data_IF_140465721959
#
_entry.id   IF_140465721959
#
_cell.length_a   1.000
_cell.length_b   1.000
_cell.length_c   1.000
_cell.angle_alpha   90.00
_cell.angle_beta   90.00
_cell.angle_gamma   90.00
#
_symmetry.space_group_name_H-M   'P 1'
#
loop_
_entity.id
_entity.type
_entity.pdbx_description
1 polymer ?
2 non-polymer ?
#
# COMPACT_ATOMS: atom_id res chain seq x y z
N UNK A 11 -1.18 -28.29 4.04
CA UNK A 11 -1.52 -27.32 5.07
C UNK A 11 -1.48 -25.90 4.51
N UNK A 12 -1.25 -24.94 5.41
CA UNK A 12 -1.18 -23.54 5.01
C UNK A 12 0.13 -23.20 4.32
N UNK A 13 1.13 -24.10 4.37
CA UNK A 13 2.48 -23.73 3.97
C UNK A 13 2.56 -23.48 2.47
N UNK A 14 2.00 -24.38 1.66
CA UNK A 14 2.17 -24.27 0.22
C UNK A 14 1.51 -23.03 -0.38
N UNK A 15 0.22 -22.77 -0.17
CA UNK A 15 -0.37 -21.54 -0.73
C UNK A 15 0.28 -20.28 -0.20
N UNK A 16 0.65 -20.26 1.09
CA UNK A 16 1.32 -19.09 1.64
C UNK A 16 2.67 -18.86 0.98
N UNK A 17 3.44 -19.93 0.76
CA UNK A 17 4.74 -19.79 0.13
C UNK A 17 4.60 -19.31 -1.32
N UNK A 18 3.64 -19.88 -2.06
CA UNK A 18 3.46 -19.46 -3.44
C UNK A 18 3.01 -18.01 -3.52
N UNK A 19 2.06 -17.61 -2.66
CA UNK A 19 1.61 -16.22 -2.67
C UNK A 19 2.71 -15.26 -2.22
N UNK A 20 3.55 -15.69 -1.27
CA UNK A 20 4.66 -14.85 -0.83
C UNK A 20 5.68 -14.70 -1.94
N UNK A 21 5.96 -15.76 -2.68
CA UNK A 21 6.86 -15.64 -3.83
C UNK A 21 6.30 -14.70 -4.88
N UNK A 22 4.99 -14.82 -5.16
CA UNK A 22 4.36 -13.91 -6.11
C UNK A 22 4.45 -12.46 -5.64
N UNK A 23 4.11 -12.22 -4.37
CA UNK A 23 4.18 -10.88 -3.82
C UNK A 23 5.58 -10.35 -3.63
N UNK A 24 6.58 -11.23 -3.62
CA UNK A 24 7.96 -10.77 -3.59
C UNK A 24 8.43 -10.36 -4.97
N UNK A 25 8.28 -11.24 -5.95
CA UNK A 25 8.77 -10.93 -7.29
C UNK A 25 7.89 -9.88 -7.99
N UNK A 26 6.64 -9.71 -7.56
CA UNK A 26 5.80 -8.68 -8.15
C UNK A 26 5.97 -7.32 -7.48
N UNK A 27 6.68 -7.25 -6.36
CA UNK A 27 7.00 -5.98 -5.73
C UNK A 27 8.49 -5.70 -5.65
N UNK A 28 9.35 -6.68 -5.96
CA UNK A 28 10.78 -6.45 -6.09
C UNK A 28 10.99 -5.75 -7.43
N UNK A 29 10.69 -4.46 -7.45
CA UNK A 29 10.73 -3.66 -8.67
C UNK A 29 11.79 -2.59 -8.53
N UNK A 30 12.99 -2.79 -9.09
CA UNK A 30 14.05 -1.78 -8.95
C UNK A 30 13.72 -0.44 -9.57
N UNK A 31 12.79 -0.40 -10.52
CA UNK A 31 12.48 0.84 -11.22
C UNK A 31 11.63 1.81 -10.40
N UNK A 32 11.02 1.35 -9.31
CA UNK A 32 10.14 2.23 -8.54
C UNK A 32 10.85 3.45 -7.97
N UNK A 33 11.98 3.33 -7.28
CA UNK A 33 12.63 4.56 -6.78
C UNK A 33 13.05 5.51 -7.88
N UNK A 34 13.46 4.99 -9.04
CA UNK A 34 13.96 5.80 -10.15
C UNK A 34 12.95 5.90 -11.28
N UNK A 35 11.65 5.99 -10.96
CA UNK A 35 10.65 6.12 -12.01
C UNK A 35 10.72 7.48 -12.68
N UNK A 36 10.78 8.55 -11.88
CA UNK A 36 10.87 9.90 -12.45
C UNK A 36 12.16 10.11 -13.25
N UNK A 37 13.35 9.76 -12.74
CA UNK A 37 14.55 9.87 -13.58
C UNK A 37 14.47 9.05 -14.85
N UNK A 38 13.79 7.90 -14.81
CA UNK A 38 13.54 7.11 -16.01
C UNK A 38 12.56 7.81 -16.94
N UNK A 39 11.44 8.31 -16.40
CA UNK A 39 10.44 8.97 -17.22
C UNK A 39 10.96 10.28 -17.78
N UNK A 40 11.53 11.12 -16.93
CA UNK A 40 12.16 12.37 -17.37
C UNK A 40 13.65 12.10 -17.55
N UNK A 41 14.04 11.81 -18.78
CA UNK A 41 15.40 11.41 -19.08
C UNK A 41 15.66 11.36 -20.57
N UNK A 42 16.77 10.74 -20.96
CA UNK A 42 17.13 10.72 -22.38
C UNK A 42 16.42 9.64 -23.19
N UNK A 43 15.85 8.60 -22.55
CA UNK A 43 15.19 7.49 -23.28
C UNK A 43 13.69 7.78 -23.40
N UNK A 44 13.01 7.95 -22.27
CA UNK A 44 11.58 8.24 -22.34
C UNK A 44 11.33 9.65 -22.85
N UNK A 45 12.16 10.61 -22.43
CA UNK A 45 12.11 11.99 -22.91
C UNK A 45 10.76 12.65 -22.61
N UNK A 46 10.29 12.51 -21.39
CA UNK A 46 9.08 13.21 -20.95
C UNK A 46 9.49 14.49 -20.20
N UNK A 47 8.51 15.21 -19.66
CA UNK A 47 8.77 16.42 -18.91
C UNK A 47 7.94 16.41 -17.62
N UNK A 48 8.41 17.17 -16.63
CA UNK A 48 7.77 17.20 -15.33
C UNK A 48 6.35 17.77 -15.38
N UNK A 49 5.97 18.46 -16.45
CA UNK A 49 4.61 18.95 -16.60
C UNK A 49 3.67 17.86 -17.07
N UNK A 50 4.08 17.11 -18.11
CA UNK A 50 3.25 16.04 -18.64
C UNK A 50 3.18 14.84 -17.72
N UNK A 51 4.10 14.70 -16.77
CA UNK A 51 4.12 13.56 -15.87
C UNK A 51 3.14 13.74 -14.72
N UNK A 52 3.12 14.93 -14.11
CA UNK A 52 2.29 15.19 -12.94
C UNK A 52 0.89 15.68 -13.28
N UNK A 53 0.66 16.13 -14.52
CA UNK A 53 -0.64 16.67 -14.91
C UNK A 53 -1.41 15.79 -15.88
N UNK A 54 -0.73 15.06 -16.76
CA UNK A 54 -1.38 14.26 -17.77
C UNK A 54 -1.18 12.76 -17.60
N UNK A 55 -0.28 12.32 -16.72
CA UNK A 55 0.02 10.90 -16.59
C UNK A 55 -0.37 10.41 -15.21
N UNK A 56 0.13 11.06 -14.16
CA UNK A 56 -0.10 10.59 -12.80
C UNK A 56 -1.58 10.56 -12.40
N UNK A 57 -2.40 11.58 -12.66
CA UNK A 57 -3.82 11.48 -12.27
C UNK A 57 -4.56 10.34 -12.96
N UNK A 58 -4.08 9.87 -14.10
CA UNK A 58 -4.68 8.71 -14.75
C UNK A 58 -4.60 7.50 -13.84
N UNK A 59 -3.52 7.38 -13.07
CA UNK A 59 -3.42 6.28 -12.12
C UNK A 59 -4.54 6.34 -11.09
N UNK A 60 -4.82 7.53 -10.54
CA UNK A 60 -5.87 7.66 -9.55
C UNK A 60 -7.24 7.36 -10.14
N UNK A 61 -7.52 7.89 -11.33
CA UNK A 61 -8.81 7.65 -11.96
C UNK A 61 -9.00 6.16 -12.26
N UNK A 62 -7.97 5.52 -12.81
CA UNK A 62 -8.05 4.09 -13.10
C UNK A 62 -8.14 3.29 -11.81
N UNK A 63 -7.46 3.72 -10.76
CA UNK A 63 -7.52 3.02 -9.48
C UNK A 63 -8.95 3.03 -8.95
N UNK A 64 -9.61 4.16 -8.96
CA UNK A 64 -10.97 4.15 -8.42
C UNK A 64 -11.87 3.24 -9.28
N UNK A 65 -11.95 3.50 -10.55
CA UNK A 65 -12.91 2.69 -11.34
C UNK A 65 -12.53 1.20 -11.38
N UNK A 66 -11.25 0.84 -11.46
CA UNK A 66 -10.91 -0.59 -11.54
C UNK A 66 -11.13 -1.19 -10.18
N UNK A 67 -11.10 -0.38 -9.12
CA UNK A 67 -11.42 -0.92 -7.79
C UNK A 67 -12.87 -1.34 -7.81
N UNK A 68 -13.75 -0.60 -8.50
CA UNK A 68 -15.21 -0.91 -8.56
C UNK A 68 -15.65 -2.33 -8.96
N UNK A 69 -15.14 -2.89 -10.07
CA UNK A 69 -15.36 -4.30 -10.41
C UNK A 69 -14.50 -5.21 -9.52
N UNK A 70 -13.26 -4.79 -9.25
CA UNK A 70 -12.31 -5.56 -8.39
C UNK A 70 -12.99 -5.96 -7.08
N UNK A 71 -13.62 -5.00 -6.39
CA UNK A 71 -14.26 -5.28 -5.10
C UNK A 71 -15.63 -5.87 -5.36
N UNK A 72 -16.22 -5.74 -6.55
CA UNK A 72 -17.56 -6.36 -6.62
C UNK A 72 -17.52 -7.85 -6.97
N UNK A 73 -16.60 -8.27 -7.83
CA UNK A 73 -16.48 -9.53 -8.55
C UNK A 73 -15.29 -10.39 -8.15
N UNK A 74 -14.44 -9.97 -7.21
CA UNK A 74 -13.27 -10.78 -6.88
C UNK A 74 -13.66 -12.05 -6.14
N UNK A 75 -14.55 -11.96 -5.17
CA UNK A 75 -14.96 -13.14 -4.41
C UNK A 75 -15.68 -14.14 -5.30
N UNK A 76 -16.47 -13.65 -6.26
CA UNK A 76 -17.21 -14.55 -7.14
C UNK A 76 -16.27 -15.37 -8.02
N UNK A 77 -15.19 -14.77 -8.50
CA UNK A 77 -14.27 -15.44 -9.42
C UNK A 77 -13.22 -16.21 -8.63
N UNK A 78 -13.36 -16.24 -7.31
CA UNK A 78 -12.54 -17.07 -6.42
C UNK A 78 -11.09 -16.61 -6.35
N UNK A 79 -10.86 -15.32 -6.58
CA UNK A 79 -9.64 -14.61 -6.19
C UNK A 79 -8.40 -14.96 -7.02
N UNK A 80 -8.46 -16.01 -7.83
CA UNK A 80 -7.28 -16.35 -8.61
C UNK A 80 -7.19 -15.55 -9.91
N UNK A 81 -8.25 -15.48 -10.73
CA UNK A 81 -8.13 -14.75 -12.00
C UNK A 81 -7.75 -13.30 -11.84
N UNK A 82 -8.19 -12.64 -10.76
CA UNK A 82 -7.80 -11.25 -10.55
C UNK A 82 -6.30 -11.18 -10.23
N UNK A 83 -5.79 -12.16 -9.48
CA UNK A 83 -4.35 -12.25 -9.26
C UNK A 83 -3.63 -12.50 -10.57
N UNK A 84 -4.15 -13.42 -11.38
CA UNK A 84 -3.58 -13.66 -12.71
C UNK A 84 -3.72 -12.41 -13.57
N UNK A 85 -4.86 -11.72 -13.47
CA UNK A 85 -5.03 -10.46 -14.19
C UNK A 85 -4.02 -9.42 -13.73
N UNK A 86 -3.71 -9.39 -12.43
CA UNK A 86 -2.64 -8.52 -11.93
C UNK A 86 -1.30 -8.90 -12.54
N UNK A 87 -1.03 -10.20 -12.65
CA UNK A 87 0.22 -10.63 -13.26
C UNK A 87 0.34 -10.21 -14.71
N UNK A 88 -0.72 -10.41 -15.49
CA UNK A 88 -0.71 -9.99 -16.89
C UNK A 88 -0.59 -8.47 -16.99
N UNK A 89 -1.25 -7.73 -16.10
CA UNK A 89 -1.09 -6.28 -16.09
C UNK A 89 0.34 -5.89 -15.77
N UNK A 90 1.03 -6.66 -14.93
CA UNK A 90 2.44 -6.39 -14.64
C UNK A 90 3.30 -6.50 -15.90
N UNK A 91 3.06 -7.52 -16.71
CA UNK A 91 3.84 -7.68 -17.94
C UNK A 91 3.50 -6.58 -18.94
N UNK A 92 2.21 -6.24 -19.07
CA UNK A 92 1.82 -5.19 -20.01
C UNK A 92 2.35 -3.83 -19.53
N UNK A 93 2.23 -3.54 -18.24
CA UNK A 93 2.68 -2.26 -17.72
C UNK A 93 4.16 -2.04 -17.98
N UNK A 94 4.99 -3.03 -17.65
CA UNK A 94 6.43 -2.86 -17.81
C UNK A 94 6.90 -3.06 -19.24
N UNK A 95 6.18 -3.83 -20.04
CA UNK A 95 6.49 -3.89 -21.47
C UNK A 95 6.22 -2.54 -22.13
N UNK A 96 5.17 -1.85 -21.71
CA UNK A 96 4.89 -0.53 -22.26
C UNK A 96 5.83 0.52 -21.68
N UNK A 97 6.23 0.36 -20.41
CA UNK A 97 7.23 1.25 -19.83
C UNK A 97 8.58 1.08 -20.53
N UNK A 98 8.88 -0.14 -20.97
CA UNK A 98 10.15 -0.42 -21.62
C UNK A 98 10.21 0.15 -23.02
N UNK A 99 9.09 0.06 -23.77
CA UNK A 99 9.08 0.38 -25.19
C UNK A 99 7.98 1.37 -25.54
N UNK A 100 7.64 2.26 -24.62
CA UNK A 100 6.59 3.25 -24.85
C UNK A 100 7.18 4.62 -25.12
N UNK A 101 6.51 5.38 -25.99
CA UNK A 101 6.91 6.72 -26.34
C UNK A 101 5.70 7.64 -26.34
N UNK A 102 5.89 8.86 -25.86
CA UNK A 102 4.82 9.83 -25.81
C UNK A 102 3.92 9.65 -24.60
N UNK A 103 3.12 10.68 -24.34
CA UNK A 103 2.23 10.67 -23.18
C UNK A 103 1.14 9.62 -23.33
N UNK A 104 0.64 9.43 -24.56
CA UNK A 104 -0.51 8.56 -24.78
C UNK A 104 -0.24 7.15 -24.30
N UNK A 105 0.97 6.63 -24.55
CA UNK A 105 1.30 5.28 -24.10
C UNK A 105 1.45 5.22 -22.59
N UNK A 106 1.99 6.27 -21.97
CA UNK A 106 2.17 6.24 -20.52
C UNK A 106 0.85 6.37 -19.77
N UNK A 107 -0.17 6.97 -20.39
CA UNK A 107 -1.50 6.93 -19.79
C UNK A 107 -2.05 5.50 -19.79
N UNK A 108 -1.76 4.73 -20.84
CA UNK A 108 -2.11 3.32 -20.84
C UNK A 108 -1.32 2.58 -19.78
N UNK A 109 -0.05 2.95 -19.59
CA UNK A 109 0.75 2.39 -18.52
C UNK A 109 0.10 2.65 -17.17
N UNK A 110 -0.40 3.86 -16.97
CA UNK A 110 -1.07 4.21 -15.72
C UNK A 110 -2.37 3.42 -15.56
N UNK A 111 -3.11 3.22 -16.66
CA UNK A 111 -4.32 2.41 -16.61
C UNK A 111 -4.00 0.99 -16.14
N UNK A 112 -2.96 0.39 -16.70
CA UNK A 112 -2.63 -0.97 -16.31
C UNK A 112 -2.02 -1.04 -14.91
N UNK A 113 -1.32 0.02 -14.48
CA UNK A 113 -0.85 0.04 -13.10
C UNK A 113 -2.01 0.25 -12.13
N UNK A 114 -3.06 0.93 -12.57
CA UNK A 114 -4.28 0.97 -11.77
C UNK A 114 -4.92 -0.40 -11.67
N UNK A 115 -4.93 -1.16 -12.76
CA UNK A 115 -5.31 -2.57 -12.69
C UNK A 115 -4.49 -3.31 -11.64
N UNK A 116 -3.17 -3.11 -11.66
CA UNK A 116 -2.28 -3.80 -10.72
C UNK A 116 -2.63 -3.43 -9.28
N UNK A 117 -2.77 -2.13 -9.02
CA UNK A 117 -3.00 -1.67 -7.65
C UNK A 117 -4.38 -2.07 -7.15
N UNK A 118 -5.37 -2.13 -8.04
CA UNK A 118 -6.69 -2.59 -7.66
C UNK A 118 -6.68 -4.09 -7.35
N UNK A 119 -5.94 -4.87 -8.15
CA UNK A 119 -5.89 -6.30 -7.93
C UNK A 119 -4.99 -6.69 -6.77
N UNK A 120 -4.18 -5.76 -6.25
CA UNK A 120 -3.48 -6.02 -5.00
C UNK A 120 -4.46 -6.37 -3.88
N UNK A 121 -5.67 -5.82 -3.93
CA UNK A 121 -6.70 -6.18 -2.95
C UNK A 121 -7.04 -7.65 -3.05
N UNK A 122 -7.21 -8.16 -4.28
CA UNK A 122 -7.43 -9.59 -4.46
C UNK A 122 -6.24 -10.40 -4.00
N UNK A 123 -5.03 -9.90 -4.22
CA UNK A 123 -3.84 -10.58 -3.73
C UNK A 123 -3.88 -10.74 -2.22
N UNK A 124 -4.30 -9.69 -1.51
CA UNK A 124 -4.33 -9.77 -0.05
C UNK A 124 -5.45 -10.65 0.48
N UNK A 125 -6.50 -10.90 -0.31
CA UNK A 125 -7.64 -11.66 0.19
C UNK A 125 -7.60 -13.12 -0.24
N UNK A 126 -6.84 -13.42 -1.30
CA UNK A 126 -6.81 -14.80 -1.81
C UNK A 126 -6.39 -15.78 -0.73
N UNK A 127 -5.33 -15.46 0.02
CA UNK A 127 -4.82 -16.42 0.99
C UNK A 127 -5.81 -16.64 2.11
N UNK A 128 -6.56 -15.61 2.50
CA UNK A 128 -7.64 -15.81 3.45
C UNK A 128 -8.71 -16.72 2.88
N UNK A 129 -8.94 -16.64 1.56
CA UNK A 129 -9.91 -17.52 0.95
C UNK A 129 -9.44 -18.97 0.85
N UNK A 130 -8.17 -19.25 1.16
CA UNK A 130 -7.61 -20.56 0.90
C UNK A 130 -7.06 -21.26 2.14
N UNK A 131 -6.86 -20.57 3.26
CA UNK A 131 -6.34 -21.20 4.46
C UNK A 131 -7.40 -21.14 5.56
N UNK A 132 -7.20 -21.97 6.59
CA UNK A 132 -8.09 -22.02 7.73
C UNK A 132 -7.93 -20.78 8.61
N UNK A 133 -8.98 -20.40 9.34
CA UNK A 133 -8.89 -19.17 10.15
C UNK A 133 -7.81 -19.21 11.23
N UNK A 134 -7.43 -20.40 11.71
CA UNK A 134 -6.43 -20.48 12.77
C UNK A 134 -5.08 -19.92 12.32
N UNK A 135 -4.79 -19.94 11.02
CA UNK A 135 -3.57 -19.37 10.50
C UNK A 135 -3.73 -17.92 10.06
N UNK A 136 -4.95 -17.38 10.09
CA UNK A 136 -5.22 -16.06 9.54
C UNK A 136 -4.31 -15.00 10.13
N UNK A 137 -3.87 -15.17 11.38
CA UNK A 137 -2.89 -14.25 11.93
C UNK A 137 -1.54 -14.41 11.24
N UNK A 138 -0.94 -15.60 11.36
CA UNK A 138 0.43 -15.80 10.90
C UNK A 138 0.59 -15.35 9.45
N UNK A 139 -0.13 -16.03 8.56
CA UNK A 139 -0.16 -15.73 7.14
C UNK A 139 -0.24 -14.23 6.92
N UNK A 140 -1.18 -13.57 7.61
CA UNK A 140 -1.36 -12.13 7.45
C UNK A 140 -0.02 -11.41 7.48
N UNK A 141 0.67 -11.49 8.61
CA UNK A 141 1.96 -10.82 8.72
C UNK A 141 2.87 -11.21 7.59
N UNK A 142 3.04 -12.52 7.39
CA UNK A 142 3.91 -13.03 6.35
C UNK A 142 3.61 -12.32 5.04
N UNK A 143 2.34 -12.34 4.62
CA UNK A 143 1.97 -11.71 3.36
C UNK A 143 2.47 -10.27 3.35
N UNK A 144 1.96 -9.45 4.26
CA UNK A 144 2.38 -8.06 4.28
C UNK A 144 3.90 -7.97 4.34
N UNK A 145 4.49 -8.75 5.24
CA UNK A 145 5.93 -8.68 5.43
C UNK A 145 6.66 -8.85 4.11
N UNK A 146 6.34 -9.92 3.37
CA UNK A 146 7.15 -10.21 2.19
C UNK A 146 7.03 -9.07 1.20
N UNK A 147 5.81 -8.54 1.02
CA UNK A 147 5.64 -7.42 0.11
C UNK A 147 6.57 -6.28 0.50
N UNK A 148 6.50 -5.87 1.77
CA UNK A 148 7.37 -4.79 2.23
C UNK A 148 8.82 -5.18 2.04
N UNK A 149 9.17 -6.42 2.41
CA UNK A 149 10.53 -6.88 2.20
C UNK A 149 10.90 -6.75 0.73
N UNK A 150 10.03 -7.24 -0.15
CA UNK A 150 10.29 -7.12 -1.57
C UNK A 150 10.63 -5.68 -1.92
N UNK A 151 9.80 -4.74 -1.45
CA UNK A 151 10.00 -3.34 -1.79
C UNK A 151 11.41 -2.91 -1.41
N UNK A 152 11.81 -3.15 -0.14
CA UNK A 152 13.10 -2.65 0.27
C UNK A 152 14.20 -3.35 -0.53
N UNK A 153 14.03 -4.66 -0.77
CA UNK A 153 14.98 -5.36 -1.62
C UNK A 153 15.12 -4.67 -2.95
N UNK A 154 13.98 -4.40 -3.61
CA UNK A 154 14.03 -3.68 -4.87
C UNK A 154 14.77 -2.38 -4.73
N UNK A 155 14.41 -1.57 -3.71
CA UNK A 155 15.09 -0.30 -3.52
C UNK A 155 16.58 -0.53 -3.32
N UNK A 156 16.93 -1.51 -2.49
CA UNK A 156 18.34 -1.82 -2.30
C UNK A 156 18.95 -2.24 -3.63
N UNK A 157 18.29 -3.16 -4.35
CA UNK A 157 18.84 -3.62 -5.61
C UNK A 157 18.90 -2.49 -6.62
N UNK A 158 18.11 -1.44 -6.40
CA UNK A 158 18.31 -0.23 -7.18
C UNK A 158 19.53 0.53 -6.68
N UNK A 159 19.51 0.95 -5.41
CA UNK A 159 20.52 1.87 -4.90
C UNK A 159 21.91 1.26 -5.01
N UNK A 160 22.01 -0.07 -4.94
CA UNK A 160 23.28 -0.73 -5.16
C UNK A 160 23.69 -0.66 -6.63
N UNK A 161 22.84 -1.18 -7.51
CA UNK A 161 23.23 -1.40 -8.89
C UNK A 161 23.62 -0.10 -9.57
N UNK A 162 22.76 0.91 -9.51
CA UNK A 162 23.03 2.18 -10.18
C UNK A 162 24.31 2.80 -9.65
N UNK A 163 24.72 2.45 -8.43
CA UNK A 163 25.91 3.04 -7.82
C UNK A 163 27.09 2.07 -7.80
N UNK A 164 26.90 0.84 -8.27
CA UNK A 164 28.02 -0.10 -8.32
C UNK A 164 28.12 -0.86 -9.63
N UNK A 165 27.18 -0.70 -10.55
CA UNK A 165 27.29 -1.28 -11.87
C UNK A 165 27.02 -0.29 -12.99
N UNK A 166 26.75 0.97 -12.67
CA UNK A 166 26.35 1.98 -13.64
C UNK A 166 25.25 1.44 -14.54
N UNK A 167 24.19 0.96 -13.89
CA UNK A 167 23.09 0.31 -14.59
C UNK A 167 22.09 1.37 -15.02
N UNK A 168 21.90 1.51 -16.33
CA UNK A 168 20.95 2.48 -16.85
C UNK A 168 19.52 2.08 -16.45
N UNK A 169 18.67 3.11 -16.35
CA UNK A 169 17.29 2.87 -15.93
C UNK A 169 16.56 1.93 -16.88
N UNK A 170 16.97 1.87 -18.14
CA UNK A 170 16.39 0.91 -19.07
C UNK A 170 16.63 -0.52 -18.60
N UNK A 171 17.86 -0.82 -18.15
CA UNK A 171 18.14 -2.15 -17.65
C UNK A 171 17.55 -2.39 -16.27
N UNK A 172 17.36 -1.33 -15.48
CA UNK A 172 16.60 -1.47 -14.24
C UNK A 172 15.17 -1.91 -14.54
N UNK A 173 14.55 -1.31 -15.55
CA UNK A 173 13.20 -1.71 -15.91
C UNK A 173 13.18 -3.08 -16.57
N UNK A 174 14.25 -3.47 -17.26
CA UNK A 174 14.35 -4.83 -17.78
C UNK A 174 14.38 -5.83 -16.63
N UNK A 175 15.17 -5.53 -15.58
CA UNK A 175 15.21 -6.39 -14.40
C UNK A 175 13.84 -6.41 -13.72
N UNK A 176 13.17 -5.26 -13.68
CA UNK A 176 11.84 -5.18 -13.10
C UNK A 176 10.85 -6.05 -13.86
N UNK A 177 10.90 -6.02 -15.19
CA UNK A 177 10.04 -6.87 -16.00
C UNK A 177 10.35 -8.34 -15.80
N UNK A 178 11.64 -8.67 -15.68
CA UNK A 178 12.02 -10.05 -15.40
C UNK A 178 11.46 -10.50 -14.05
N UNK A 179 11.49 -9.58 -13.09
CA UNK A 179 10.96 -9.90 -11.74
C UNK A 179 9.46 -10.14 -11.81
N UNK A 180 8.72 -9.20 -12.40
CA UNK A 180 7.25 -9.29 -12.43
C UNK A 180 6.78 -10.40 -13.35
N UNK A 181 7.58 -10.80 -14.34
CA UNK A 181 7.18 -11.92 -15.19
C UNK A 181 7.30 -13.24 -14.46
N UNK A 182 8.35 -13.41 -13.64
CA UNK A 182 8.47 -14.62 -12.84
C UNK A 182 7.34 -14.69 -11.82
N UNK A 183 6.94 -13.53 -11.28
CA UNK A 183 5.77 -13.48 -10.40
C UNK A 183 4.53 -13.98 -11.12
N UNK A 184 4.44 -13.77 -12.44
CA UNK A 184 3.31 -14.30 -13.19
C UNK A 184 3.33 -15.83 -13.19
N UNK A 185 4.50 -16.44 -13.38
CA UNK A 185 4.59 -17.89 -13.30
C UNK A 185 4.22 -18.39 -11.91
N UNK A 186 4.66 -17.67 -10.87
CA UNK A 186 4.30 -18.08 -9.51
C UNK A 186 2.79 -17.97 -9.28
N UNK A 187 2.16 -16.93 -9.83
CA UNK A 187 0.72 -16.79 -9.72
C UNK A 187 -0.02 -17.88 -10.49
N UNK A 188 0.57 -18.37 -11.59
CA UNK A 188 -0.05 -19.45 -12.34
C UNK A 188 -0.14 -20.74 -11.52
N UNK A 189 0.77 -20.93 -10.58
CA UNK A 189 0.80 -22.14 -9.75
C UNK A 189 0.01 -21.99 -8.46
N UNK A 190 -0.65 -20.86 -8.24
CA UNK A 190 -1.44 -20.69 -7.03
C UNK A 190 -2.60 -21.68 -7.02
N UNK A 191 -2.82 -22.39 -5.92
CA UNK A 191 -3.97 -23.30 -5.85
C UNK A 191 -5.29 -22.54 -5.98
N UNK A 192 -6.23 -23.14 -6.69
CA UNK A 192 -7.54 -22.53 -6.89
C UNK A 192 -8.38 -22.70 -5.64
N UNK A 193 -8.91 -21.62 -5.06
CA UNK A 193 -9.78 -21.77 -3.89
C UNK A 193 -11.06 -22.51 -4.23
N UNK A 194 -11.61 -23.18 -3.22
CA UNK A 194 -12.83 -23.95 -3.41
C UNK A 194 -14.03 -23.02 -3.59
N UNK A 195 -15.06 -23.55 -4.23
CA UNK A 195 -16.25 -22.76 -4.54
C UNK A 195 -17.01 -22.41 -3.26
N UNK A 196 -17.66 -21.24 -3.29
CA UNK A 196 -18.45 -20.74 -2.17
C UNK A 196 -17.64 -20.67 -0.88
N UNK A 261 -31.64 -7.45 -7.30
CA UNK A 261 -31.31 -6.11 -7.78
C UNK A 261 -30.17 -5.52 -6.96
N UNK A 262 -29.96 -4.20 -7.10
CA UNK A 262 -28.86 -3.55 -6.41
C UNK A 262 -29.03 -3.60 -4.90
N UNK A 263 -30.23 -3.26 -4.42
CA UNK A 263 -30.46 -3.13 -2.98
C UNK A 263 -30.14 -4.44 -2.26
N UNK A 264 -30.51 -5.57 -2.87
CA UNK A 264 -30.18 -6.88 -2.30
C UNK A 264 -28.69 -6.97 -2.00
N UNK A 265 -27.85 -6.60 -2.98
CA UNK A 265 -26.41 -6.59 -2.75
C UNK A 265 -26.07 -5.72 -1.55
N UNK A 266 -26.63 -4.52 -1.49
CA UNK A 266 -26.40 -3.64 -0.35
C UNK A 266 -26.85 -4.32 0.93
N UNK A 267 -28.00 -5.00 0.89
CA UNK A 267 -28.45 -5.73 2.06
C UNK A 267 -27.42 -6.78 2.47
N UNK A 268 -26.87 -7.50 1.49
CA UNK A 268 -25.79 -8.43 1.79
C UNK A 268 -24.60 -7.69 2.39
N UNK A 269 -24.27 -6.51 1.85
CA UNK A 269 -23.23 -5.68 2.44
C UNK A 269 -23.58 -5.31 3.87
N UNK A 270 -24.87 -5.04 4.12
CA UNK A 270 -25.31 -4.77 5.49
C UNK A 270 -25.04 -5.95 6.40
N UNK A 271 -25.16 -7.17 5.87
CA UNK A 271 -24.85 -8.36 6.65
C UNK A 271 -23.35 -8.65 6.69
N UNK A 272 -22.56 -7.98 5.87
CA UNK A 272 -21.13 -8.25 5.82
C UNK A 272 -20.34 -7.33 6.74
N UNK A 273 -20.80 -6.08 6.90
CA UNK A 273 -20.14 -5.11 7.75
C UNK A 273 -20.72 -5.06 9.16
N UNK A 274 -21.67 -5.93 9.48
CA UNK A 274 -22.21 -6.00 10.83
C UNK A 274 -21.43 -6.92 11.74
N UNK A 275 -20.30 -7.45 11.26
CA UNK A 275 -19.52 -8.42 12.03
C UNK A 275 -18.91 -7.75 13.27
N UNK A 276 -18.40 -8.59 14.16
CA UNK A 276 -17.85 -8.11 15.42
C UNK A 276 -16.52 -7.40 15.21
N UNK A 277 -16.45 -6.13 15.61
CA UNK A 277 -15.23 -5.33 15.56
C UNK A 277 -14.63 -5.32 14.15
N UNK A 278 -15.51 -5.22 13.15
CA UNK A 278 -15.07 -5.22 11.77
C UNK A 278 -15.48 -3.96 11.03
N UNK A 279 -16.52 -3.26 11.49
CA UNK A 279 -16.79 -1.90 11.06
C UNK A 279 -15.94 -0.89 11.83
N UNK A 280 -15.35 -1.31 12.95
CA UNK A 280 -14.44 -0.48 13.73
C UNK A 280 -13.03 -0.54 13.17
N UNK A 281 -12.52 -1.75 12.93
CA UNK A 281 -11.25 -1.90 12.24
C UNK A 281 -11.32 -1.37 10.82
N UNK A 282 -12.51 -1.49 10.21
CA UNK A 282 -12.76 -0.97 8.84
C UNK A 282 -12.72 0.56 8.90
N UNK A 283 -13.29 1.15 9.95
CA UNK A 283 -13.28 2.60 10.13
C UNK A 283 -11.85 3.11 10.32
N UNK A 284 -11.02 2.36 11.02
CA UNK A 284 -9.60 2.71 11.08
C UNK A 284 -8.95 2.59 9.70
N UNK A 285 -9.20 1.48 9.01
CA UNK A 285 -8.58 1.24 7.71
C UNK A 285 -8.97 2.31 6.70
N UNK A 286 -10.26 2.68 6.68
CA UNK A 286 -10.71 3.67 5.70
C UNK A 286 -10.05 5.02 5.93
N UNK A 287 -9.83 5.39 7.19
CA UNK A 287 -9.34 6.73 7.50
C UNK A 287 -7.84 6.80 7.74
N UNK A 288 -7.25 5.77 8.35
CA UNK A 288 -5.82 5.85 8.67
C UNK A 288 -4.95 5.69 7.44
N UNK A 289 -5.30 4.78 6.55
CA UNK A 289 -4.47 4.56 5.37
C UNK A 289 -4.57 5.69 4.35
N UNK A 290 -5.66 6.46 4.36
CA UNK A 290 -5.70 7.67 3.54
C UNK A 290 -4.62 8.66 3.97
N UNK A 291 -4.54 8.92 5.27
CA UNK A 291 -3.46 9.74 5.79
C UNK A 291 -2.09 9.11 5.57
N UNK A 292 -2.02 7.78 5.63
CA UNK A 292 -0.75 7.11 5.39
C UNK A 292 -0.27 7.32 3.96
N UNK A 293 -1.19 7.20 2.98
CA UNK A 293 -0.81 7.45 1.60
C UNK A 293 -0.46 8.91 1.36
N UNK A 294 -1.17 9.83 2.03
CA UNK A 294 -0.80 11.25 1.92
C UNK A 294 0.61 11.49 2.44
N UNK A 295 0.93 10.89 3.59
CA UNK A 295 2.27 11.01 4.15
C UNK A 295 3.30 10.38 3.22
N UNK A 296 2.97 9.23 2.63
CA UNK A 296 3.87 8.59 1.68
C UNK A 296 4.16 9.52 0.50
N UNK A 297 3.12 10.15 -0.04
CA UNK A 297 3.30 11.02 -1.19
C UNK A 297 4.16 12.24 -0.85
N UNK A 298 3.92 12.85 0.31
CA UNK A 298 4.53 14.14 0.58
C UNK A 298 5.70 14.11 1.56
N UNK A 299 6.13 12.93 2.00
CA UNK A 299 7.28 12.86 2.88
C UNK A 299 8.56 13.21 2.12
N UNK A 300 8.66 12.83 0.85
CA UNK A 300 9.81 13.23 0.05
C UNK A 300 9.89 14.75 -0.08
N UNK A 301 8.74 15.39 -0.31
CA UNK A 301 8.72 16.85 -0.40
C UNK A 301 9.10 17.46 0.94
N UNK A 302 8.62 16.89 2.05
CA UNK A 302 9.00 17.40 3.36
C UNK A 302 10.50 17.28 3.59
N UNK A 303 11.09 16.15 3.19
CA UNK A 303 12.53 15.97 3.34
C UNK A 303 13.30 16.98 2.49
N UNK A 304 12.86 17.19 1.25
CA UNK A 304 13.52 18.16 0.39
C UNK A 304 13.42 19.57 0.97
N UNK A 305 12.28 19.91 1.55
CA UNK A 305 12.11 21.22 2.17
C UNK A 305 13.01 21.36 3.40
N UNK A 306 13.15 20.29 4.18
CA UNK A 306 13.91 20.38 5.43
C UNK A 306 15.38 20.63 5.17
N UNK A 307 16.00 19.84 4.29
CA UNK A 307 17.41 19.98 3.95
C UNK A 307 17.57 19.82 2.44
N UNK A 308 17.41 20.90 1.68
CA UNK A 308 17.54 20.82 0.22
C UNK A 308 19.00 20.65 -0.19
N UNK A 309 19.33 19.44 -0.66
CA UNK A 309 20.69 19.14 -1.08
C UNK A 309 20.62 18.26 -2.33
N UNK A 310 21.65 18.38 -3.17
CA UNK A 310 21.71 17.60 -4.41
C UNK A 310 21.96 16.12 -4.16
N UNK A 311 22.47 15.76 -2.99
CA UNK A 311 22.77 14.37 -2.64
C UNK A 311 21.58 13.66 -1.98
N UNK A 312 20.53 14.40 -1.64
CA UNK A 312 19.40 13.80 -0.93
C UNK A 312 18.75 12.69 -1.75
N UNK A 313 18.96 12.71 -3.07
CA UNK A 313 18.41 11.66 -3.92
C UNK A 313 18.90 10.28 -3.51
N UNK A 314 20.13 10.19 -2.99
CA UNK A 314 20.67 8.92 -2.53
C UNK A 314 20.39 8.70 -1.04
N UNK A 315 19.89 9.71 -0.34
CA UNK A 315 19.58 9.59 1.07
C UNK A 315 18.09 9.48 1.37
N UNK A 316 17.21 10.00 0.51
CA UNK A 316 15.78 9.91 0.78
C UNK A 316 15.28 8.48 0.63
N UNK A 317 15.38 7.93 -0.59
CA UNK A 317 14.87 6.60 -0.84
C UNK A 317 15.49 5.55 0.06
N UNK A 318 16.80 5.66 0.31
CA UNK A 318 17.45 4.73 1.21
C UNK A 318 16.78 4.73 2.59
N UNK A 319 16.44 5.91 3.10
CA UNK A 319 15.70 5.96 4.36
C UNK A 319 14.38 5.24 4.23
N UNK A 320 13.66 5.47 3.13
CA UNK A 320 12.44 4.69 2.89
C UNK A 320 12.76 3.22 2.76
N UNK A 321 13.90 2.89 2.14
CA UNK A 321 14.31 1.48 2.05
C UNK A 321 14.54 0.87 3.42
N UNK A 322 14.89 1.70 4.42
CA UNK A 322 14.99 1.20 5.79
C UNK A 322 13.75 1.48 6.60
N UNK A 323 12.81 2.27 6.07
CA UNK A 323 11.54 2.49 6.72
C UNK A 323 10.48 1.47 6.31
N UNK A 324 10.49 1.05 5.05
CA UNK A 324 9.65 -0.06 4.65
C UNK A 324 10.10 -1.35 5.32
N UNK A 325 11.41 -1.61 5.32
CA UNK A 325 11.93 -2.83 5.94
C UNK A 325 11.52 -2.93 7.40
N UNK A 326 11.68 -1.85 8.16
CA UNK A 326 11.20 -1.84 9.53
C UNK A 326 9.72 -2.19 9.60
N UNK A 327 8.93 -1.59 8.71
CA UNK A 327 7.52 -1.96 8.64
C UNK A 327 7.34 -3.44 8.40
N UNK A 328 8.14 -4.01 7.49
CA UNK A 328 8.13 -5.45 7.29
C UNK A 328 8.33 -6.19 8.60
N UNK A 329 9.35 -5.78 9.37
CA UNK A 329 9.59 -6.40 10.66
C UNK A 329 8.35 -6.27 11.54
N UNK A 330 7.74 -5.09 11.55
CA UNK A 330 6.51 -4.91 12.32
C UNK A 330 5.43 -5.85 11.84
N UNK A 331 5.28 -5.98 10.51
CA UNK A 331 4.35 -6.96 9.98
C UNK A 331 4.75 -8.37 10.41
N UNK A 332 6.05 -8.67 10.34
CA UNK A 332 6.53 -9.97 10.80
C UNK A 332 6.32 -10.15 12.30
N UNK A 333 6.12 -9.05 13.04
CA UNK A 333 5.78 -9.18 14.45
C UNK A 333 4.39 -9.77 14.63
N UNK A 334 3.46 -9.44 13.73
CA UNK A 334 2.10 -9.96 13.86
C UNK A 334 2.08 -11.46 13.60
N UNK A 335 2.72 -11.90 12.52
CA UNK A 335 2.69 -13.31 12.16
C UNK A 335 3.42 -14.20 13.16
N UNK A 336 4.60 -13.77 13.60
CA UNK A 336 5.47 -14.67 14.35
C UNK A 336 4.94 -14.89 15.77
N UNK A 337 4.80 -13.83 16.55
CA UNK A 337 4.44 -13.98 17.95
C UNK A 337 2.98 -14.43 18.06
N UNK A 338 2.70 -15.22 19.10
CA UNK A 338 1.36 -15.73 19.36
C UNK A 338 0.76 -14.93 20.50
N UNK A 339 0.05 -13.87 20.15
CA UNK A 339 -0.59 -12.97 21.12
C UNK A 339 -2.07 -12.85 20.77
N UNK A 340 -2.91 -13.01 21.80
CA UNK A 340 -4.39 -12.92 21.62
C UNK A 340 -4.73 -11.48 21.21
N UNK A 341 -5.01 -11.26 19.93
CA UNK A 341 -5.29 -9.90 19.46
C UNK A 341 -6.72 -9.48 19.74
N UNK A 342 -7.65 -10.45 19.76
CA UNK A 342 -9.11 -10.17 19.93
C UNK A 342 -9.35 -9.28 21.16
N UNK A 343 -8.74 -9.62 22.30
CA UNK A 343 -8.92 -8.92 23.56
C UNK A 343 -7.88 -7.82 23.78
N UNK A 344 -6.96 -7.64 22.84
CA UNK A 344 -5.90 -6.63 23.00
C UNK A 344 -5.81 -5.72 21.77
N UNK A 345 -6.58 -6.01 20.72
CA UNK A 345 -6.52 -5.24 19.50
C UNK A 345 -6.88 -3.78 19.66
N UNK A 346 -7.82 -3.48 20.56
CA UNK A 346 -8.22 -2.09 20.78
C UNK A 346 -7.10 -1.29 21.45
N UNK A 347 -6.47 -1.86 22.48
CA UNK A 347 -5.39 -1.15 23.16
C UNK A 347 -4.19 -0.97 22.23
N UNK A 348 -3.86 -2.01 21.45
CA UNK A 348 -2.79 -1.87 20.47
C UNK A 348 -3.15 -0.82 19.43
N UNK A 349 -4.41 -0.81 18.99
CA UNK A 349 -4.84 0.19 18.02
C UNK A 349 -4.64 1.60 18.55
N UNK A 350 -5.11 1.87 19.77
CA UNK A 350 -5.00 3.24 20.29
C UNK A 350 -3.54 3.59 20.56
N UNK A 351 -2.76 2.64 21.06
CA UNK A 351 -1.36 2.91 21.37
C UNK A 351 -0.59 3.25 20.10
N UNK A 352 -0.74 2.44 19.06
CA UNK A 352 0.00 2.70 17.84
C UNK A 352 -0.60 3.82 16.99
N UNK A 353 -1.87 4.16 17.19
CA UNK A 353 -2.42 5.34 16.55
C UNK A 353 -1.87 6.61 17.18
N UNK A 354 -1.80 6.66 18.51
CA UNK A 354 -1.17 7.82 19.14
C UNK A 354 0.33 7.83 18.84
N UNK A 355 0.93 6.65 18.61
CA UNK A 355 2.32 6.60 18.17
C UNK A 355 2.47 7.23 16.78
N UNK A 356 1.56 6.90 15.86
CA UNK A 356 1.58 7.52 14.53
C UNK A 356 1.41 9.03 14.64
N UNK A 357 0.48 9.49 15.48
CA UNK A 357 0.27 10.91 15.63
C UNK A 357 1.51 11.60 16.21
N UNK A 358 2.11 10.99 17.23
CA UNK A 358 3.29 11.58 17.84
C UNK A 358 4.48 11.60 16.88
N UNK A 359 4.60 10.56 16.05
CA UNK A 359 5.65 10.56 15.05
C UNK A 359 5.43 11.66 14.02
N UNK A 360 4.18 11.82 13.56
CA UNK A 360 3.90 12.84 12.55
C UNK A 360 4.14 14.24 13.09
N UNK A 361 3.75 14.50 14.34
CA UNK A 361 4.12 15.77 14.96
C UNK A 361 5.63 15.88 15.14
N UNK A 362 6.31 14.75 15.37
CA UNK A 362 7.77 14.75 15.44
C UNK A 362 8.38 15.10 14.10
N UNK A 363 7.79 14.61 13.01
CA UNK A 363 8.27 14.97 11.67
C UNK A 363 8.15 16.47 11.42
N UNK A 364 7.00 17.05 11.75
CA UNK A 364 6.74 18.44 11.42
C UNK A 364 7.55 19.39 12.31
N UNK A 365 7.55 19.16 13.62
CA UNK A 365 8.04 20.16 14.55
C UNK A 365 9.56 20.26 14.56
N UNK A 366 10.27 19.14 14.50
CA UNK A 366 11.72 19.15 14.63
C UNK A 366 12.36 19.48 13.28
N UNK A 367 13.22 20.50 13.28
CA UNK A 367 13.95 20.89 12.07
C UNK A 367 15.30 20.17 12.01
N UNK A 368 15.24 18.84 12.12
CA UNK A 368 16.42 17.99 12.03
C UNK A 368 16.06 16.80 11.16
N UNK A 369 16.77 16.63 10.04
CA UNK A 369 16.41 15.60 9.08
C UNK A 369 16.62 14.19 9.65
N UNK A 370 17.53 14.01 10.61
CA UNK A 370 17.71 12.69 11.19
C UNK A 370 16.57 12.33 12.13
N UNK A 371 16.14 13.29 12.95
CA UNK A 371 14.95 13.08 13.78
C UNK A 371 13.72 12.88 12.92
N UNK A 372 13.62 13.61 11.81
CA UNK A 372 12.51 13.41 10.87
C UNK A 372 12.55 12.02 10.25
N UNK A 373 13.74 11.53 9.89
CA UNK A 373 13.88 10.18 9.36
C UNK A 373 13.44 9.14 10.39
N UNK A 374 13.86 9.33 11.64
CA UNK A 374 13.46 8.41 12.70
C UNK A 374 11.95 8.44 12.90
N UNK A 375 11.36 9.64 12.85
CA UNK A 375 9.92 9.74 12.96
C UNK A 375 9.19 9.04 11.83
N UNK A 376 9.71 9.18 10.61
CA UNK A 376 9.10 8.48 9.47
C UNK A 376 9.22 6.98 9.62
N UNK A 377 10.37 6.50 10.09
CA UNK A 377 10.54 5.06 10.29
C UNK A 377 9.56 4.54 11.33
N UNK A 378 9.42 5.26 12.45
CA UNK A 378 8.48 4.86 13.48
C UNK A 378 7.06 4.86 12.95
N UNK A 379 6.69 5.91 12.22
CA UNK A 379 5.34 6.02 11.67
C UNK A 379 5.04 4.87 10.72
N UNK A 380 5.96 4.60 9.78
CA UNK A 380 5.74 3.54 8.81
C UNK A 380 5.66 2.18 9.49
N UNK A 381 6.56 1.89 10.44
CA UNK A 381 6.55 0.60 11.10
C UNK A 381 5.26 0.41 11.90
N UNK A 382 4.88 1.41 12.68
CA UNK A 382 3.67 1.30 13.49
C UNK A 382 2.42 1.18 12.62
N UNK A 383 2.36 1.94 11.52
CA UNK A 383 1.21 1.83 10.63
C UNK A 383 1.15 0.45 9.98
N UNK A 384 2.29 -0.08 9.56
CA UNK A 384 2.30 -1.40 8.92
C UNK A 384 1.86 -2.47 9.91
N UNK A 385 2.35 -2.38 11.14
CA UNK A 385 1.89 -3.31 12.18
C UNK A 385 0.39 -3.20 12.40
N UNK A 386 -0.12 -1.96 12.48
CA UNK A 386 -1.54 -1.75 12.72
C UNK A 386 -2.39 -2.24 11.56
N UNK A 387 -1.95 -2.03 10.33
CA UNK A 387 -2.73 -2.47 9.18
C UNK A 387 -2.69 -3.98 9.05
N UNK A 388 -1.57 -4.61 9.42
CA UNK A 388 -1.54 -6.08 9.46
C UNK A 388 -2.54 -6.60 10.48
N UNK A 389 -2.57 -5.99 11.67
CA UNK A 389 -3.55 -6.39 12.68
C UNK A 389 -4.96 -6.16 12.16
N UNK A 390 -5.18 -5.05 11.46
CA UNK A 390 -6.51 -4.74 10.93
C UNK A 390 -6.97 -5.78 9.93
N UNK A 391 -6.09 -6.13 8.99
CA UNK A 391 -6.44 -7.12 7.98
C UNK A 391 -6.72 -8.47 8.63
N UNK A 392 -5.88 -8.88 9.57
CA UNK A 392 -6.09 -10.14 10.26
C UNK A 392 -7.42 -10.15 11.01
N UNK A 393 -7.70 -9.07 11.76
CA UNK A 393 -8.91 -9.02 12.57
C UNK A 393 -10.16 -8.95 11.70
N UNK A 394 -10.08 -8.29 10.54
CA UNK A 394 -11.20 -8.30 9.61
C UNK A 394 -11.38 -9.70 9.03
N UNK A 395 -10.29 -10.39 8.74
CA UNK A 395 -10.39 -11.73 8.14
C UNK A 395 -11.04 -12.71 9.10
N UNK A 396 -10.61 -12.72 10.38
CA UNK A 396 -11.13 -13.71 11.30
C UNK A 396 -12.60 -13.42 11.65
N UNK A 397 -12.93 -12.15 11.83
CA UNK A 397 -14.28 -11.77 12.24
C UNK A 397 -15.25 -11.67 11.07
N UNK A 398 -14.79 -11.86 9.83
CA UNK A 398 -15.66 -11.67 8.68
C UNK A 398 -16.81 -12.68 8.67
N UNK A 399 -16.50 -13.96 8.90
CA UNK A 399 -17.44 -15.08 8.93
C UNK A 399 -18.24 -15.23 7.63
N UNK A 400 -17.87 -14.49 6.57
CA UNK A 400 -18.42 -14.67 5.23
C UNK A 400 -17.24 -14.68 4.26
N UNK A 401 -17.44 -15.29 3.09
CA UNK A 401 -16.39 -15.44 2.10
C UNK A 401 -15.96 -14.12 1.46
N UNK A 402 -16.68 -13.02 1.68
CA UNK A 402 -16.37 -11.76 1.00
C UNK A 402 -15.12 -11.11 1.59
N UNK A 403 -13.99 -11.79 1.39
CA UNK A 403 -12.71 -11.27 1.90
C UNK A 403 -12.28 -10.04 1.12
N UNK A 404 -12.35 -10.10 -0.21
CA UNK A 404 -11.95 -8.97 -1.03
C UNK A 404 -13.00 -7.87 -1.08
N UNK A 405 -14.26 -8.20 -0.80
CA UNK A 405 -15.29 -7.16 -0.76
C UNK A 405 -15.02 -6.17 0.35
N UNK A 406 -14.67 -6.65 1.54
CA UNK A 406 -14.34 -5.75 2.64
C UNK A 406 -13.01 -5.06 2.38
N UNK A 407 -12.01 -5.82 1.93
CA UNK A 407 -10.72 -5.22 1.63
C UNK A 407 -10.84 -4.21 0.49
N UNK A 408 -11.58 -4.58 -0.56
CA UNK A 408 -11.73 -3.68 -1.69
C UNK A 408 -12.51 -2.42 -1.35
N UNK A 409 -13.60 -2.57 -0.59
CA UNK A 409 -14.39 -1.41 -0.21
C UNK A 409 -13.59 -0.52 0.73
N UNK A 410 -12.84 -1.12 1.66
CA UNK A 410 -12.00 -0.33 2.55
C UNK A 410 -10.95 0.44 1.78
N UNK A 411 -10.29 -0.22 0.82
CA UNK A 411 -9.28 0.47 0.01
C UNK A 411 -9.90 1.58 -0.84
N UNK A 412 -11.09 1.32 -1.40
CA UNK A 412 -11.76 2.33 -2.21
C UNK A 412 -12.15 3.54 -1.36
N UNK A 413 -12.69 3.31 -0.17
CA UNK A 413 -13.08 4.42 0.70
C UNK A 413 -11.85 5.17 1.17
N UNK A 414 -10.75 4.45 1.44
CA UNK A 414 -9.51 5.11 1.81
C UNK A 414 -8.99 5.99 0.69
N UNK A 415 -9.07 5.49 -0.55
CA UNK A 415 -8.63 6.29 -1.70
C UNK A 415 -9.53 7.50 -1.91
N UNK A 416 -10.84 7.35 -1.69
CA UNK A 416 -11.75 8.49 -1.82
C UNK A 416 -11.44 9.54 -0.76
N UNK A 417 -11.22 9.10 0.48
CA UNK A 417 -10.86 10.04 1.55
C UNK A 417 -9.54 10.72 1.26
N UNK A 418 -8.57 9.97 0.75
CA UNK A 418 -7.28 10.55 0.41
C UNK A 418 -7.41 11.57 -0.71
N UNK A 419 -8.24 11.28 -1.71
CA UNK A 419 -8.48 12.24 -2.79
C UNK A 419 -9.14 13.51 -2.27
N UNK A 420 -10.14 13.37 -1.39
CA UNK A 420 -10.80 14.53 -0.83
C UNK A 420 -9.82 15.35 0.00
N UNK A 421 -8.99 14.68 0.80
CA UNK A 421 -8.03 15.39 1.64
C UNK A 421 -6.95 16.07 0.80
N UNK A 422 -6.52 15.43 -0.29
CA UNK A 422 -5.52 16.04 -1.16
C UNK A 422 -6.11 17.20 -1.96
N UNK A 423 -7.43 17.18 -2.18
CA UNK A 423 -8.08 18.35 -2.77
C UNK A 423 -8.14 19.47 -1.76
N UNK A 424 -8.40 19.15 -0.49
CA UNK A 424 -8.58 20.19 0.51
C UNK A 424 -7.24 20.84 0.88
N UNK A 425 -6.22 20.03 1.17
CA UNK A 425 -5.08 20.51 1.94
C UNK A 425 -3.90 20.94 1.06
N UNK A 426 -3.72 20.31 -0.10
CA UNK A 426 -2.50 20.55 -0.87
C UNK A 426 -2.84 21.06 -2.27
N UNK A 427 -4.02 20.70 -2.78
CA UNK A 427 -4.45 21.16 -4.08
C UNK A 427 -4.50 22.68 -4.13
N UNK A 428 -4.02 23.26 -5.22
CA UNK A 428 -3.93 24.71 -5.34
C UNK A 428 -5.29 25.37 -5.25
N UNK A 429 -6.35 24.66 -5.64
CA UNK A 429 -7.70 25.19 -5.54
C UNK A 429 -8.24 25.17 -4.12
N UNK A 430 -7.60 24.43 -3.21
CA UNK A 430 -8.03 24.38 -1.82
C UNK A 430 -7.27 25.35 -0.94
N UNK A 431 -6.84 24.89 0.23
CA UNK A 431 -6.06 25.75 1.11
C UNK A 431 -4.63 25.95 0.63
N UNK A 432 -4.13 25.09 -0.27
CA UNK A 432 -2.78 25.21 -0.81
C UNK A 432 -1.73 25.27 0.29
N UNK A 433 -1.91 24.44 1.31
CA UNK A 433 -0.98 24.45 2.44
C UNK A 433 0.37 23.89 2.01
N UNK A 434 1.47 24.59 2.28
CA UNK A 434 2.79 24.08 1.92
C UNK A 434 3.15 22.88 2.78
N UNK A 435 4.25 22.22 2.39
CA UNK A 435 4.64 20.99 3.07
C UNK A 435 5.09 21.25 4.50
N UNK A 436 5.41 22.49 4.85
CA UNK A 436 5.72 22.81 6.24
C UNK A 436 4.51 22.59 7.14
N UNK A 437 3.33 23.03 6.70
CA UNK A 437 2.09 22.83 7.46
C UNK A 437 1.35 21.56 7.05
N UNK A 438 1.76 20.98 5.92
CA UNK A 438 1.12 19.76 5.38
C UNK A 438 1.19 18.62 6.42
N UNK A 439 2.36 18.42 7.03
CA UNK A 439 2.53 17.34 8.00
C UNK A 439 1.98 17.70 9.37
N UNK A 440 1.88 18.99 9.71
CA UNK A 440 1.11 19.36 10.88
C UNK A 440 -0.35 18.97 10.73
N UNK A 441 -0.91 19.21 9.54
CA UNK A 441 -2.29 18.82 9.28
C UNK A 441 -2.45 17.30 9.32
N UNK A 442 -1.49 16.56 8.75
CA UNK A 442 -1.55 15.11 8.79
C UNK A 442 -1.44 14.58 10.20
N UNK A 443 -0.56 15.17 11.02
CA UNK A 443 -0.46 14.78 12.41
C UNK A 443 -1.72 15.07 13.18
N UNK A 444 -2.35 16.22 12.91
CA UNK A 444 -3.62 16.54 13.55
C UNK A 444 -4.71 15.56 13.13
N UNK A 445 -4.66 15.16 11.87
CA UNK A 445 -5.63 14.20 11.29
C UNK A 445 -5.48 12.85 12.01
N UNK A 446 -4.24 12.40 12.21
CA UNK A 446 -3.97 11.13 12.89
C UNK A 446 -4.25 11.24 14.38
N UNK A 447 -4.04 12.41 14.97
CA UNK A 447 -4.41 12.60 16.37
C UNK A 447 -5.92 12.55 16.56
N UNK A 448 -6.67 13.09 15.60
CA UNK A 448 -8.12 12.97 15.63
C UNK A 448 -8.52 11.51 15.52
N UNK A 449 -7.86 10.76 14.65
CA UNK A 449 -8.15 9.32 14.51
C UNK A 449 -7.88 8.61 15.84
N UNK A 450 -6.74 8.92 16.47
CA UNK A 450 -6.39 8.27 17.72
C UNK A 450 -7.36 8.63 18.84
N UNK A 451 -7.69 9.92 18.98
CA UNK A 451 -8.58 10.34 20.04
C UNK A 451 -9.99 9.82 19.86
N UNK A 452 -10.46 9.75 18.62
CA UNK A 452 -11.74 9.12 18.35
C UNK A 452 -11.72 7.66 18.78
N UNK A 453 -10.63 6.96 18.46
CA UNK A 453 -10.49 5.57 18.84
C UNK A 453 -10.12 5.39 20.31
N UNK A 454 -9.44 6.37 20.90
CA UNK A 454 -9.12 6.29 22.32
C UNK A 454 -10.36 6.56 23.17
N UNK A 455 -11.16 7.56 22.79
CA UNK A 455 -12.38 7.85 23.54
C UNK A 455 -13.40 6.73 23.39
N UNK A 456 -13.33 5.97 22.30
CA UNK A 456 -14.22 4.82 22.14
C UNK A 456 -13.95 3.77 23.21
N UNK A 457 -12.68 3.52 23.52
CA UNK A 457 -12.34 2.55 24.54
C UNK A 457 -12.85 3.00 25.91
N UNK A 458 -12.72 4.29 26.23
CA UNK A 458 -13.24 4.80 27.49
C UNK A 458 -14.77 4.72 27.53
N UNK A 459 -15.42 5.03 26.40
CA UNK A 459 -16.87 4.97 26.35
C UNK A 459 -17.39 3.55 26.55
N UNK A 460 -16.70 2.56 25.95
CA UNK A 460 -17.09 1.17 26.14
C UNK A 460 -16.93 0.77 27.61
N UNK A 461 -15.81 1.13 28.22
CA UNK A 461 -15.57 0.80 29.61
C UNK A 461 -16.39 1.69 30.55
X LIG B 1 1.63 13.80 -6.08
X LIG B 1 3.00 14.08 -5.38
X LIG B 1 3.78 12.84 -5.53
X LIG B 1 3.13 12.12 -6.43
X LIG B 1 1.61 12.56 -6.32
X LIG B 1 1.06 12.35 -7.33
X LIG B 1 0.41 10.96 -7.28
X LIG B 1 1.41 9.99 -7.18
X LIG B 1 1.51 9.17 -8.31
X LIG B 1 2.85 9.04 -9.04
X LIG B 1 2.95 8.14 -10.27
X LIG B 1 0.29 8.40 -8.81
X LIG B 1 0.40 7.51 -10.05
X LIG B 1 1.73 7.38 -10.77
X LIG B 1 1.84 6.52 -11.95
X LIG B 1 2.72 5.38 -11.91
X LIG B 1 3.69 5.23 -10.80
X LIG B 1 2.67 4.36 -12.99
X LIG B 1 3.56 3.21 -12.95
X LIG B 1 4.54 3.06 -11.83
X LIG B 1 5.47 1.86 -11.78
X LIG B 1 4.58 4.09 -10.74
X LIG B 1 5.53 3.95 -9.64
X LIG B 1 5.13 4.33 -8.30
X LIG B 1 4.93 3.27 -7.23
X LIG B 1 4.92 5.81 -7.96
X LIG B 1 4.50 6.21 -6.53
X LIG B 1 4.29 5.13 -5.47
X LIG B 1 4.51 3.66 -5.82
X LIG B 1 4.27 2.37 -4.56
X LIG B 1 3.51 1.23 -5.10
X LIG B 1 5.54 1.74 -4.21
X LIG B 1 3.49 3.03 -3.19
X LIG B 1 4.27 3.72 -2.18
X LIG B 1 3.54 4.97 -1.72
X LIG B 1 5.63 4.09 -2.75
X LIG B 1 4.48 2.79 -0.97
#
# INVERSE_FOLDING_TARGET
MDCYRTSLSSSWIYPTVILCLFGFFSMMRPSEPFLIPYLSGPDKNLTSAEITNEIFPVWTYSYLVLLLPVFVLTDYVRYKPVIILQGISFIITWLLLLFGQGVKTMQVVEFFYGMVTAAEVAYYAYIYSVVSPEHYQRVSGYCRSVTLAAYTAGSVLAQLLVSLANMSYFYLNVISLASVSVAFLFSLFLPMPKKSMFFHAKPSREIKKSSSVNPVLEETHEGEAPGCEEQKPTSEILSTSGKLNKGQLNSLKPSNVTVDVFVQWFQDLKECYSSKRLFYWSLWWAFATAGFNQVLNYVQILWDYKAPSQDSSIYNGAVEAIATFGGAVAAFAVGYVKVNWDLLGELALVVFSVVNAGSLFLMHYTANIWACYAGYLIFKSSYMLLITIAVFQIAVNLNVERYALVFGINTFIALVIQTIMTVIVVDQRGLNLPVSIQFLVYGSYFAVIAGIFLMRSMYITYSTKSQKDVQSPAPSENPDVSHPEEESNIIMSTKL
2TA CAQ CAR CAS CAT NAP CAO CAN OAM CAJ CAK CAL CAI CAH CAG NAF C2 N3 N1 C6 C5 CAA C4 NAW CAX CBC CAY CAZ CBA CBB SBD OBJ OBK NBE CBF CBH CBI CBG
#
